data_IF_601290009586
#
_entry.id   IF_601290009586
#
_cell.length_a   1.000
_cell.length_b   1.000
_cell.length_c   1.000
_cell.angle_alpha   90.00
_cell.angle_beta   90.00
_cell.angle_gamma   90.00
#
_symmetry.space_group_name_H-M   'P 1'
#
loop_
_entity.id
_entity.type
_entity.pdbx_description
1 polymer ?
#
# COMPACT_ATOMS: atom_id res chain seq x y z
N UNK A 1 -19.38 -6.37 -13.83
CA UNK A 1 -18.11 -6.72 -13.85
C UNK A 1 -17.36 -6.13 -12.52
N UNK A 2 -16.57 -6.97 -11.66
CA UNK A 2 -16.16 -6.11 -10.35
C UNK A 2 -14.66 -5.95 -10.72
N UNK A 3 -14.88 -4.39 -10.67
CA UNK A 3 -13.24 -4.00 -11.10
C UNK A 3 -12.35 -3.92 -10.05
N UNK A 4 -11.24 -4.73 -10.14
CA UNK A 4 -10.26 -4.92 -9.34
C UNK A 4 -9.13 -3.26 -8.94
N UNK A 5 -8.77 -2.84 -10.13
CA UNK A 5 -8.27 -1.41 -9.87
C UNK A 5 -9.26 -0.50 -10.68
N UNK A 6 -9.01 0.62 -9.82
CA UNK A 6 -9.85 1.97 -10.24
C UNK A 6 -8.35 3.34 -11.00
N UNK A 7 -8.03 3.26 -11.53
CA UNK A 7 -7.11 5.21 -11.81
C UNK A 7 -8.50 6.22 -11.03
N UNK A 8 -7.32 6.68 -10.29
CA UNK A 8 -7.86 8.48 -9.83
C UNK A 8 -7.59 9.38 -10.56
N UNK A 9 -8.28 10.08 -11.03
CA UNK A 9 -7.85 11.39 -11.77
C UNK A 9 -7.46 12.61 -10.99
N UNK A 10 -6.68 12.01 -9.89
CA UNK A 10 -6.06 13.27 -9.30
C UNK A 10 -4.47 13.55 -9.77
N UNK A 11 -4.42 14.55 -10.35
CA UNK A 11 -2.99 15.00 -10.80
C UNK A 11 -2.01 15.43 -9.51
N UNK A 12 -0.76 15.05 -9.43
CA UNK A 12 0.13 15.54 -8.18
C UNK A 12 1.33 16.30 -8.91
N UNK A 13 1.06 17.36 -9.57
CA UNK A 13 2.01 18.29 -10.26
C UNK A 13 3.50 18.88 -9.56
N UNK A 14 3.41 18.24 -8.07
CA UNK A 14 4.77 18.50 -7.20
C UNK A 14 4.61 17.20 -6.57
N UNK A 15 4.81 16.16 -7.06
CA UNK A 15 4.66 15.08 -6.62
C UNK A 15 6.30 14.73 -6.43
N UNK A 16 7.02 15.29 -7.00
CA UNK A 16 8.73 14.89 -7.03
C UNK A 16 9.41 15.96 -5.87
N UNK A 17 8.70 16.86 -5.24
CA UNK A 17 9.06 17.53 -4.01
C UNK A 17 7.93 16.17 -2.75
N UNK A 18 7.13 15.67 -2.81
CA UNK A 18 7.50 15.20 -1.67
C UNK A 18 7.96 13.68 -2.05
N UNK A 19 8.08 13.18 -3.38
CA UNK A 19 9.06 12.28 -3.09
C UNK A 19 10.68 12.68 -2.45
N UNK A 20 11.05 13.51 -2.85
CA UNK A 20 12.23 14.00 -2.27
C UNK A 20 12.08 14.13 -0.75
N UNK A 21 11.04 14.60 -0.24
CA UNK A 21 10.94 14.97 1.22
C UNK A 21 11.10 13.81 1.72
N UNK A 22 9.97 12.62 1.22
CA UNK A 22 9.83 11.04 1.44
C UNK A 22 11.30 10.33 1.54
N UNK A 23 12.29 10.46 0.95
CA UNK A 23 13.27 9.69 0.81
C UNK A 23 14.73 10.59 1.55
N UNK A 24 14.26 11.68 2.42
CA UNK A 24 15.04 12.71 3.37
C UNK A 24 14.79 11.98 4.56
N UNK A 25 13.60 11.23 5.03
CA UNK A 25 13.13 10.98 5.96
C UNK A 25 14.31 10.11 7.06
N UNK A 26 14.43 10.54 8.08
CA UNK A 26 15.67 9.31 8.36
C UNK A 26 15.45 8.19 8.83
N UNK A 27 16.10 6.63 8.60
CA UNK A 27 15.42 5.67 8.56
C UNK A 27 14.86 5.48 10.00
N UNK A 28 15.35 5.60 11.47
CA UNK A 28 14.96 5.76 12.64
C UNK A 28 13.44 6.11 12.78
N UNK A 29 13.02 7.19 11.96
CA UNK A 29 11.52 7.45 12.05
C UNK A 29 10.33 6.91 11.42
N UNK A 30 11.53 5.87 10.65
CA UNK A 30 10.17 4.47 10.24
C UNK A 30 9.72 3.62 10.79
N UNK A 31 8.80 3.65 11.41
CA UNK A 31 8.27 2.16 11.83
C UNK A 31 9.13 0.68 11.15
N UNK A 32 9.55 -0.31 11.28
CA UNK A 32 9.65 -1.48 10.45
C UNK A 32 8.34 -2.37 11.12
N UNK A 33 7.19 -2.29 10.10
CA UNK A 33 5.97 -3.43 9.70
C UNK A 33 6.32 -4.47 9.31
N UNK A 34 5.70 -5.26 10.81
CA UNK A 34 5.92 -6.97 10.52
C UNK A 34 4.63 -7.39 10.88
N UNK A 35 3.59 -8.08 9.61
CA UNK A 35 2.63 -8.82 10.23
C UNK A 35 2.88 -10.35 10.71
N UNK A 36 2.65 -10.54 11.97
CA UNK A 36 2.71 -12.18 11.72
C UNK A 36 1.69 -12.76 12.37
N UNK A 37 0.82 -13.34 11.21
CA UNK A 37 -0.58 -13.66 10.92
C UNK A 37 -0.69 -15.34 11.97
N UNK A 38 -1.02 -15.29 13.17
CA UNK A 38 -1.62 -16.66 13.54
C UNK A 38 -2.61 -17.37 12.95
N UNK A 39 -2.53 -17.38 11.82
CA UNK A 39 -3.55 -17.92 10.83
C UNK A 39 -4.28 -19.66 11.28
N UNK A 40 -5.55 -19.64 11.97
CA UNK A 40 -6.19 -20.70 11.93
C UNK A 40 -6.63 -21.05 10.72
N UNK A 41 -6.37 -21.34 9.36
CA UNK A 41 -7.43 -21.70 8.26
C UNK A 41 -7.73 -22.88 8.95
N UNK A 42 -9.41 -23.05 8.78
CA UNK A 42 -9.88 -24.02 9.46
C UNK A 42 -10.44 -25.46 8.54
N UNK A 43 -9.35 -25.19 7.41
CA UNK A 43 -8.77 -26.60 6.30
C UNK A 43 -7.96 -27.07 6.44
N UNK A 44 -6.82 -26.66 7.15
CA UNK A 44 -5.94 -27.26 7.03
C UNK A 44 -5.39 -27.35 8.72
N UNK A 45 -4.94 -27.75 8.93
CA UNK A 45 -4.54 -27.89 10.94
C UNK A 45 -3.32 -27.42 11.20
N UNK A 46 -2.54 -26.45 10.62
CA UNK A 46 -1.49 -26.39 10.74
C UNK A 46 -1.70 -24.56 11.06
N UNK A 47 -0.99 -24.67 12.87
CA UNK A 47 -0.30 -23.49 12.95
C UNK A 47 1.10 -22.76 12.42
N UNK A 48 0.40 -22.11 11.25
CA UNK A 48 1.66 -21.29 11.01
C UNK A 48 1.79 -19.62 11.22
N UNK A 49 3.16 -19.47 12.37
CA UNK A 49 3.19 -18.09 12.09
C UNK A 49 3.80 -17.91 10.79
N UNK A 50 3.15 -17.18 9.64
CA UNK A 50 4.12 -16.29 9.08
C UNK A 50 4.43 -14.98 8.54
N UNK A 51 5.37 -14.80 8.68
CA UNK A 51 5.61 -13.08 8.57
C UNK A 51 4.96 -13.32 6.86
N UNK A 52 3.92 -12.43 6.83
CA UNK A 52 3.52 -11.87 5.37
C UNK A 52 4.25 -10.73 4.83
N UNK A 53 5.00 -9.91 5.52
CA UNK A 53 5.90 -8.76 4.83
C UNK A 53 7.30 -9.25 5.36
N UNK A 54 8.18 -8.86 4.47
CA UNK A 54 9.41 -7.83 4.75
C UNK A 54 9.87 -6.99 3.89
N UNK A 55 10.54 -5.92 4.82
CA UNK A 55 11.43 -5.11 4.30
C UNK A 55 10.39 -3.91 3.83
N UNK A 56 9.44 -4.06 4.52
CA UNK A 56 7.88 -2.82 5.08
C UNK A 56 8.42 -1.76 6.35
N UNK A 57 8.71 -0.54 5.79
CA UNK A 57 8.49 0.16 6.96
C UNK A 57 6.95 1.39 6.61
N UNK A 58 6.38 1.82 7.85
CA UNK A 58 5.31 2.59 8.25
C UNK A 58 5.68 4.19 8.61
N UNK A 59 5.42 4.93 8.38
CA UNK A 59 5.21 6.09 8.88
C UNK A 59 3.58 6.45 9.48
N UNK A 60 3.12 6.65 10.39
CA UNK A 60 1.55 7.23 10.28
C UNK A 60 0.77 8.59 9.51
N UNK A 61 -0.01 8.23 8.26
CA UNK A 61 -0.08 9.98 7.74
C UNK A 61 -0.22 11.04 8.18
N UNK A 62 -1.50 10.95 9.22
CA UNK A 62 -1.49 11.91 10.39
C UNK A 62 0.11 13.06 10.97
N UNK A 63 1.13 11.72 10.59
CA UNK A 63 2.24 12.74 10.91
C UNK A 63 3.14 14.25 10.23
N UNK A 64 2.77 13.14 9.07
CA UNK A 64 3.61 14.08 7.83
C UNK A 64 2.33 14.44 7.06
N UNK A 65 0.95 14.51 7.48
CA UNK A 65 -0.20 15.28 6.25
C UNK A 65 0.23 16.22 6.43
N UNK A 66 0.32 17.07 6.96
CA UNK A 66 0.72 19.02 7.01
C UNK A 66 1.55 19.12 6.39
N UNK A 67 2.86 18.81 6.01
CA UNK A 67 3.84 18.57 5.50
C UNK A 67 3.86 18.29 3.60
N UNK A 68 2.81 17.03 3.62
CA UNK A 68 2.59 16.49 2.57
C UNK A 68 1.89 17.40 1.90
N UNK A 69 0.45 18.17 2.20
CA UNK A 69 -0.08 19.25 1.73
C UNK A 69 0.02 20.61 1.50
N UNK A 70 1.16 20.91 2.27
CA UNK A 70 1.93 21.91 1.89
C UNK A 70 3.09 21.88 0.71
N UNK A 71 3.72 20.55 0.44
CA UNK A 71 4.42 20.40 -0.70
C UNK A 71 3.14 19.88 -1.83
N UNK A 72 2.51 19.18 -1.32
CA UNK A 72 1.37 18.77 -2.80
C UNK A 72 -0.22 19.14 -2.28
N UNK A 73 -0.53 20.45 -2.37
CA UNK A 73 -1.53 20.91 -1.92
C UNK A 73 -3.16 19.50 -2.76
N UNK A 74 -2.88 19.23 -4.00
CA UNK A 74 -4.19 17.99 -4.35
C UNK A 74 -4.65 16.92 -3.64
N UNK A 75 -3.08 16.60 -2.53
CA UNK A 75 -3.17 15.50 -1.70
C UNK A 75 -4.72 15.46 -0.45
N UNK A 76 -5.26 16.98 -0.92
CA UNK A 76 -6.63 17.25 0.03
C UNK A 76 -7.63 16.95 -0.33
N UNK A 77 -7.39 16.78 -1.94
CA UNK A 77 -9.08 16.14 -2.77
C UNK A 77 -8.70 14.26 -2.20
N UNK A 78 -8.05 13.60 -1.72
CA UNK A 78 -8.34 12.46 -1.26
C UNK A 78 -9.07 12.24 0.10
N UNK A 79 -9.23 13.62 1.12
CA UNK A 79 -10.19 13.77 2.36
C UNK A 79 -9.88 12.14 3.23
N UNK A 80 -8.21 11.75 3.22
CA UNK A 80 -8.36 11.29 4.37
C UNK A 80 -8.56 10.76 5.68
N UNK A 81 -9.28 9.61 6.16
CA UNK A 81 -9.10 9.34 7.80
C UNK A 81 -7.84 9.38 7.83
N UNK A 82 -7.19 9.96 8.55
CA UNK A 82 -5.83 10.23 9.03
C UNK A 82 -5.60 9.07 10.20
N UNK A 83 -6.37 8.78 11.24
CA UNK A 83 -6.15 7.55 11.80
C UNK A 83 -6.40 6.40 11.27
N UNK A 84 -6.58 6.15 9.94
CA UNK A 84 -5.98 4.41 9.76
C UNK A 84 -5.10 4.86 8.43
N UNK A 85 -4.47 6.11 7.84
CA UNK A 85 -3.44 5.87 6.89
C UNK A 85 -2.42 5.72 7.64
N UNK A 86 -1.33 5.44 6.32
CA UNK A 86 0.09 5.25 6.14
C UNK A 86 0.87 6.04 5.26
N UNK A 87 1.75 6.36 5.83
CA UNK A 87 2.74 6.50 4.32
C UNK A 87 3.73 4.69 3.99
N UNK A 88 3.87 4.23 3.43
CA UNK A 88 4.85 2.61 3.15
C UNK A 88 6.11 2.98 2.85
N UNK A 89 7.20 2.94 3.08
CA UNK A 89 8.57 2.46 2.39
C UNK A 89 8.46 1.32 1.94
N UNK A 90 9.08 1.05 1.19
CA UNK A 90 9.45 -0.81 0.86
C UNK A 90 10.79 -0.59 0.41
N UNK A 91 11.48 -0.98 0.96
CA UNK A 91 12.79 -1.48 0.33
C UNK A 91 12.71 -2.26 -0.94
N UNK A 92 14.33 -2.21 -1.67
CA UNK A 92 14.49 -3.31 -2.75
C UNK A 92 14.23 -4.55 -2.28
N UNK A 93 13.62 -5.59 -3.08
CA UNK A 93 13.57 -6.90 -2.10
C UNK A 93 12.53 -7.17 -1.55
N UNK A 94 11.77 -5.96 -0.65
CA UNK A 94 10.84 -6.20 -0.20
C UNK A 94 9.10 -6.22 -0.48
N UNK A 95 8.56 -6.82 -0.01
CA UNK A 95 7.33 -6.75 -0.26
C UNK A 95 6.27 -7.50 0.55
N UNK A 96 5.16 -7.85 0.70
CA UNK A 96 3.95 -8.47 1.28
C UNK A 96 2.95 -9.57 0.34
N UNK A 97 3.14 -10.54 0.68
CA UNK A 97 3.10 -11.83 0.64
C UNK A 97 1.52 -11.82 0.47
N UNK A 98 0.98 -12.99 -0.73
CA UNK A 98 -0.40 -12.86 -0.90
C UNK A 98 -1.27 -12.87 0.55
N UNK A 99 -2.06 -11.78 0.74
CA UNK A 99 -2.52 -11.98 1.94
C UNK A 99 -4.32 -11.19 1.20
N UNK A 100 -5.15 -10.72 2.38
CA UNK A 100 -6.77 -10.29 2.27
C UNK A 100 -6.11 -9.22 3.57
N UNK A 101 -6.83 -8.05 2.89
CA UNK A 101 -7.06 -6.96 3.83
C UNK A 101 -8.33 -7.39 4.50
N UNK A 102 -8.27 -7.36 6.22
CA UNK A 102 -9.36 -7.91 7.31
C UNK A 102 -9.93 -6.28 7.27
N UNK A 103 -10.87 -5.97 6.89
CA UNK A 103 -12.07 -5.47 7.64
C UNK A 103 -11.58 -4.00 6.44
N UNK A 104 -11.06 -3.80 5.28
CA UNK A 104 -10.99 -3.05 4.36
C UNK A 104 -11.40 -3.78 3.23
N UNK A 105 -11.98 -3.43 2.18
CA UNK A 105 -12.71 -3.72 1.16
C UNK A 105 -11.97 -3.45 -0.08
N UNK A 106 -11.77 -1.37 0.22
CA UNK A 106 -10.61 -1.25 -0.99
C UNK A 106 -9.43 -0.28 -0.59
N UNK A 107 -8.91 0.46 -1.34
CA UNK A 107 -8.07 1.42 -0.41
C UNK A 107 -7.57 2.24 -1.71
N UNK A 108 -7.08 3.75 -1.54
CA UNK A 108 -6.89 4.19 -2.21
C UNK A 108 -5.13 4.29 -2.22
N UNK A 109 -4.41 4.31 -3.06
CA UNK A 109 -3.02 3.67 -3.20
C UNK A 109 -2.53 4.65 -4.03
N UNK A 110 -1.46 5.88 -3.74
CA UNK A 110 -0.75 6.83 -4.15
C UNK A 110 0.67 6.48 -4.50
N UNK A 111 0.98 6.02 -5.59
CA UNK A 111 2.41 5.89 -5.24
C UNK A 111 3.33 6.85 -5.58
N UNK A 112 4.00 7.26 -4.80
CA UNK A 112 4.81 8.45 -5.26
C UNK A 112 6.69 8.14 -5.68
N UNK A 113 6.85 8.55 -6.59
CA UNK A 113 8.39 9.18 -7.19
C UNK A 113 8.15 7.82 -8.34
N UNK A 114 9.16 8.01 -9.06
CA UNK A 114 9.56 7.40 -10.40
C UNK A 114 8.93 5.75 -10.12
N UNK A 115 9.18 5.01 -8.84
CA UNK A 115 9.29 3.79 -8.88
C UNK A 115 7.39 3.96 -8.04
N UNK A 116 6.27 3.23 -8.94
CA UNK A 116 4.79 3.72 -9.10
C UNK A 116 4.80 2.20 -8.74
N UNK A 117 5.79 0.83 -8.84
CA UNK A 117 5.11 -0.48 -8.49
C UNK A 117 3.83 -1.21 -9.47
N UNK A 118 3.68 -2.22 -8.94
CA UNK A 118 2.70 -2.69 -9.41
C UNK A 118 1.80 -4.00 -7.96
N UNK A 119 0.66 -4.53 -8.29
CA UNK A 119 0.00 -5.20 -7.35
C UNK A 119 -0.26 -6.38 -8.22
N UNK A 120 -0.14 -7.79 -7.27
CA UNK A 120 -0.58 -8.94 -7.58
C UNK A 120 -1.77 -9.16 -7.49
N UNK A 121 -2.93 -10.21 -8.07
CA UNK A 121 -3.99 -10.44 -7.44
C UNK A 121 -4.00 -12.21 -7.94
N UNK A 122 -4.56 -13.12 -6.95
CA UNK A 122 -4.45 -14.38 -6.88
C UNK A 122 -5.84 -15.20 -6.57
N UNK A 123 -5.99 -16.17 -7.20
CA UNK A 123 -7.27 -16.81 -7.41
C UNK A 123 -6.98 -17.94 -5.59
N UNK A 124 -5.84 -18.03 -5.52
CA UNK A 124 -5.57 -18.86 -4.43
C UNK A 124 -4.52 -18.37 -4.23
N UNK A 125 -3.76 -18.34 -2.75
CA UNK A 125 -2.55 -17.65 -1.70
C UNK A 125 -1.62 -18.33 -2.55
N UNK A 126 -1.35 -19.41 -2.96
CA UNK A 126 0.07 -19.98 -3.45
C UNK A 126 -0.01 -20.35 -5.33
N UNK A 127 -1.07 -19.54 -5.88
CA UNK A 127 -0.98 -19.67 -7.21
C UNK A 127 -0.38 -18.72 -7.72
N UNK A 128 0.03 -18.68 -8.80
CA UNK A 128 0.51 -17.61 -9.92
C UNK A 128 -0.63 -16.39 -9.90
N UNK A 129 -0.10 -14.85 -9.99
CA UNK A 129 -1.37 -14.18 -10.00
C UNK A 129 -1.96 -14.21 -11.53
N UNK A 130 -3.13 -14.03 -11.44
CA UNK A 130 -4.13 -14.14 -12.61
C UNK A 130 -4.29 -12.93 -13.31
N UNK A 131 -4.02 -11.69 -12.65
CA UNK A 131 -4.18 -10.17 -12.59
C UNK A 131 -3.37 -9.70 -12.11
N UNK A 132 -2.04 -8.39 -13.05
CA UNK A 132 -1.26 -8.29 -12.56
C UNK A 132 -1.87 -6.38 -12.81
N UNK A 133 -1.87 -5.30 -11.79
CA UNK A 133 -1.97 -4.32 -12.57
C UNK A 133 -0.86 -3.35 -12.20
N UNK A 134 0.07 -2.48 -13.00
CA UNK A 134 1.18 -1.44 -12.98
C UNK A 134 0.34 -0.04 -12.70
N UNK A 135 1.13 0.56 -11.52
CA UNK A 135 0.44 1.40 -11.19
C UNK A 135 0.76 2.88 -12.10
N UNK A 136 0.28 3.80 -12.75
CA UNK A 136 0.68 5.12 -13.44
C UNK A 136 0.49 6.40 -12.52
N UNK A 137 -0.10 6.07 -11.22
CA UNK A 137 -0.45 7.11 -10.45
C UNK A 137 -1.48 6.73 -9.25
N UNK A 138 -2.29 7.68 -8.98
CA UNK A 138 -3.63 7.33 -7.69
C UNK A 138 -4.60 6.34 -8.34
N UNK A 139 -5.04 5.19 -7.45
CA UNK A 139 -5.43 4.06 -7.76
C UNK A 139 -6.43 3.59 -6.53
N UNK A 140 -7.87 3.36 -7.08
CA UNK A 140 -8.44 2.56 -6.06
C UNK A 140 -7.88 1.20 -6.37
N UNK A 141 -7.92 0.19 -5.52
CA UNK A 141 -7.51 -1.03 -5.14
C UNK A 141 -8.53 -1.94 -4.30
N UNK A 142 -9.07 -2.77 -4.98
CA UNK A 142 -9.67 -3.63 -3.73
C UNK A 142 -8.32 -4.80 -3.07
N UNK A 143 -8.87 -4.68 -1.51
CA UNK A 143 -7.93 -5.23 -1.07
C UNK A 143 -8.29 -6.64 -0.22
N UNK A 144 -9.86 -6.72 -0.42
CA UNK A 144 -10.46 -7.80 0.25
C UNK A 144 -10.67 -9.06 0.00
N UNK A 145 -9.32 -9.14 -1.51
CA UNK A 145 -9.26 -10.15 -2.20
C UNK A 145 -7.79 -10.80 -2.51
N UNK A 146 -7.31 -12.05 -2.79
CA UNK A 146 -5.88 -12.21 -2.12
C UNK A 146 -4.94 -11.29 -3.32
N UNK A 147 -4.13 -10.55 -2.75
CA UNK A 147 -3.05 -9.91 -3.56
C UNK A 147 -1.79 -9.92 -2.83
N UNK A 148 -0.57 -9.70 -3.52
CA UNK A 148 0.88 -9.26 -3.15
C UNK A 148 1.78 -8.03 -3.81
N UNK A 149 2.16 -7.31 -3.28
CA UNK A 149 3.09 -6.65 -3.83
C UNK A 149 4.38 -6.96 -3.52
N UNK A 150 5.15 -6.45 -4.46
CA UNK A 150 6.78 -6.18 -4.52
C UNK A 150 7.35 -5.65 -4.87
N UNK A 151 8.87 -5.33 -4.48
CA UNK A 151 9.54 -3.88 -5.11
C UNK A 151 10.51 -5.06 -5.30
N UNK A 152 11.00 -5.23 -6.75
CA UNK A 152 11.77 -5.50 -7.09
C UNK A 152 12.30 -5.25 -8.39
N UNK A 153 12.71 -3.28 -7.69
CA UNK A 153 13.40 -2.48 -8.37
C UNK A 153 14.70 -2.07 -7.13
N UNK A 154 15.69 -1.61 -7.66
CA UNK A 154 16.86 -1.38 -6.65
C UNK A 154 16.94 -0.21 -6.21
N UNK A 155 15.64 0.52 -5.90
CA UNK A 155 15.18 1.89 -5.07
C UNK A 155 13.91 1.51 -4.38
N UNK A 156 14.09 2.56 -3.05
CA UNK A 156 12.81 2.24 -2.65
C UNK A 156 11.05 2.66 -2.89
N UNK A 157 10.75 2.21 -2.93
CA UNK A 157 9.29 2.48 -3.07
C UNK A 157 8.08 3.21 -2.08
N UNK A 158 8.09 4.39 -2.43
CA UNK A 158 6.68 4.65 -1.40
C UNK A 158 5.48 4.65 -2.53
N UNK A 159 4.56 4.75 -1.04
CA UNK A 159 2.96 4.49 -1.65
C UNK A 159 2.39 5.31 -0.15
N UNK A 160 1.85 6.75 -0.47
CA UNK A 160 0.67 6.48 0.30
C UNK A 160 -0.72 5.89 0.55
N UNK A 161 -1.00 5.22 1.72
CA UNK A 161 -2.24 4.31 1.90
C UNK A 161 -3.29 5.00 2.35
N UNK A 162 -4.22 5.08 1.94
CA UNK A 162 -5.42 5.66 2.44
C UNK A 162 -6.57 4.48 2.18
N UNK A 163 -7.10 3.87 3.52
CA UNK A 163 -7.95 3.05 3.75
C UNK A 163 -9.62 3.53 4.15
N UNK A 164 -10.07 3.13 2.68
CA UNK A 164 -11.27 3.55 2.31
C UNK A 164 -12.48 2.45 2.61
N UNK A 165 -12.90 2.65 3.80
CA UNK A 165 -14.58 1.63 4.11
C UNK A 165 -15.73 1.78 3.10
N UNK A 166 -15.79 0.77 2.22
CA UNK A 166 -17.22 0.74 1.76
C UNK A 166 -18.65 1.09 3.08
N UNK A 167 -19.00 1.93 3.29
CA UNK A 167 -20.56 1.77 3.81
C UNK A 167 -21.48 0.55 3.36
N UNK A 168 -21.31 -0.37 4.52
CA UNK A 168 -21.91 -1.23 4.23
C UNK A 168 -23.71 -0.87 4.03
N UNK A 169 -24.48 -0.68 2.85
CA UNK A 169 -25.32 -0.55 1.89
C UNK A 169 -26.41 -1.36 2.99
#
# INVERSE_FOLDING_TARGET
>A
MLLLTKKINIKLPNEDKVHSFLKNIPDEDWEGWTITRKGNTRHLNFKVTKTTNVGIHVIKLKNLWDDLIRLEPNLIMFDPDLRKCWVTKMIPGGGIFSHVDYKRDVAKLIPIGPNKGEIHYHLHWKWKPFYTYKYTGPTLTRTNLPHSVKNETGADRYVIQIADIIPST
#
